data_IF_708465908969
#
_entry.id   IF_708465908969
#
_cell.length_a   1.000
_cell.length_b   1.000
_cell.length_c   1.000
_cell.angle_alpha   90.00
_cell.angle_beta   90.00
_cell.angle_gamma   90.00
#
_symmetry.space_group_name_H-M   'P 1'
#
loop_
_entity.id
_entity.type
_entity.pdbx_description
1 polymer ?
#
# COMPACT_ATOMS: atom_id res chain seq x y z
N UNK A 1 -16.55 19.06 -1.36
CA UNK A 1 -18.04 18.98 -1.03
C UNK A 1 -18.48 18.10 0.09
N UNK A 2 -18.05 17.11 0.60
CA UNK A 2 -18.09 16.39 2.06
C UNK A 2 -18.28 17.41 2.67
N UNK A 3 -17.40 18.69 3.23
CA UNK A 3 -17.74 19.51 4.19
C UNK A 3 -18.93 20.76 3.67
N UNK A 4 -19.33 20.31 2.63
CA UNK A 4 -20.63 21.50 2.34
C UNK A 4 -21.99 20.53 2.55
N UNK A 5 -21.66 19.40 2.34
CA UNK A 5 -22.71 18.30 2.66
C UNK A 5 -22.91 18.26 4.30
N UNK A 6 -21.80 17.96 4.70
CA UNK A 6 -22.28 17.77 6.55
C UNK A 6 -22.46 19.10 7.15
N UNK A 7 -21.88 20.51 6.96
CA UNK A 7 -22.89 21.28 7.58
C UNK A 7 -24.34 21.88 7.31
N UNK A 8 -24.59 21.05 6.35
CA UNK A 8 -25.79 21.19 5.89
C UNK A 8 -26.71 19.92 6.23
N UNK A 9 -26.59 19.17 6.31
CA UNK A 9 -27.11 17.41 6.48
C UNK A 9 -27.79 17.51 8.15
N UNK A 10 -27.14 18.00 8.70
CA UNK A 10 -27.71 18.64 10.36
C UNK A 10 -29.06 19.45 10.12
N UNK A 11 -29.20 20.67 9.19
CA UNK A 11 -29.50 21.60 9.51
C UNK A 11 -31.41 21.63 8.92
N UNK A 12 -30.75 20.80 7.35
CA UNK A 12 -31.58 21.26 5.84
C UNK A 12 -31.87 20.00 5.01
N UNK A 13 -33.14 19.40 5.22
CA UNK A 13 -33.89 18.26 4.22
C UNK A 13 -33.48 18.18 2.82
N UNK A 14 -33.56 19.72 2.20
CA UNK A 14 -33.28 19.95 1.16
C UNK A 14 -32.19 19.50 0.45
N UNK A 15 -30.91 18.91 1.37
CA UNK A 15 -29.72 18.67 0.85
C UNK A 15 -29.75 17.19 0.67
N UNK A 16 -30.87 16.35 1.22
CA UNK A 16 -30.79 14.96 1.15
C UNK A 16 -31.26 14.36 -0.60
N UNK A 17 -32.22 15.54 -1.37
CA UNK A 17 -31.89 15.64 -2.24
C UNK A 17 -30.91 15.20 -3.50
N UNK A 18 -29.83 16.32 -3.24
CA UNK A 18 -28.02 16.20 -3.48
C UNK A 18 -27.64 15.45 -3.22
N UNK A 19 -27.47 14.56 -2.19
CA UNK A 19 -26.86 13.47 -1.40
C UNK A 19 -27.30 12.06 -2.55
N UNK A 20 -29.20 12.06 -3.01
CA UNK A 20 -29.45 10.89 -3.56
C UNK A 20 -29.02 11.54 -5.21
N UNK A 21 -28.30 11.77 -5.36
CA UNK A 21 -28.01 12.28 -6.75
C UNK A 21 -27.19 11.01 -7.44
N UNK A 22 -27.42 10.45 -8.00
CA UNK A 22 -26.39 9.47 -9.08
C UNK A 22 -25.45 9.79 -9.30
N UNK A 23 -24.99 10.61 -9.77
CA UNK A 23 -23.52 11.55 -9.78
C UNK A 23 -22.43 11.18 -8.30
N UNK A 24 -23.21 11.13 -7.33
CA UNK A 24 -22.59 11.46 -5.83
C UNK A 24 -22.87 10.11 -5.06
N UNK A 25 -23.49 9.32 -5.45
CA UNK A 25 -23.77 7.88 -4.33
C UNK A 25 -23.00 6.85 -4.91
N UNK A 26 -22.63 6.89 -6.17
CA UNK A 26 -21.53 5.61 -6.80
C UNK A 26 -19.96 5.73 -5.39
N UNK A 27 -19.47 6.74 -4.97
CA UNK A 27 -18.72 6.70 -3.97
C UNK A 27 -18.92 7.65 -3.34
N UNK A 28 -19.16 6.62 -1.77
CA UNK A 28 -19.27 7.09 -0.44
C UNK A 28 -18.45 6.92 0.21
N UNK A 29 -18.36 9.01 0.85
CA UNK A 29 -17.08 9.12 1.55
C UNK A 29 -17.43 8.89 3.25
N UNK A 30 -17.37 7.97 3.95
CA UNK A 30 -18.03 8.07 5.43
C UNK A 30 -16.90 8.83 6.54
N UNK A 31 -15.74 9.39 5.63
CA UNK A 31 -14.63 10.47 6.43
C UNK A 31 -14.67 11.67 6.41
N UNK A 32 -14.65 12.72 7.32
CA UNK A 32 -14.46 14.01 7.10
C UNK A 32 -12.97 14.36 7.27
N UNK A 33 -13.21 15.35 6.12
CA UNK A 33 -11.49 16.06 6.39
C UNK A 33 -11.27 17.31 6.64
N UNK A 34 -10.80 17.68 7.32
CA UNK A 34 -10.80 19.26 8.14
C UNK A 34 -9.80 19.68 6.88
N UNK A 35 -9.49 21.02 6.65
CA UNK A 35 -8.53 21.81 5.93
C UNK A 35 -7.31 21.68 6.39
N UNK A 36 -6.91 20.95 6.96
CA UNK A 36 -5.36 20.49 7.24
C UNK A 36 -5.14 19.06 7.08
N UNK A 37 -6.00 18.21 6.04
CA UNK A 37 -6.33 16.85 5.99
C UNK A 37 -6.26 16.17 7.02
N UNK A 38 -6.40 16.61 8.03
CA UNK A 38 -6.91 15.62 8.99
C UNK A 38 -7.92 14.97 8.73
N UNK A 39 -8.42 13.91 9.23
CA UNK A 39 -9.80 13.26 9.48
C UNK A 39 -10.08 13.22 11.04
N UNK A 40 -11.67 13.91 10.82
CA UNK A 40 -12.19 14.56 11.61
C UNK A 40 -13.46 13.16 12.17
N UNK A 41 -13.53 13.48 13.17
CA UNK A 41 -14.88 12.20 13.16
C UNK A 41 -16.26 13.19 12.99
N UNK A 42 -16.60 11.92 12.45
CA UNK A 42 -18.34 12.55 11.78
C UNK A 42 -18.87 12.47 13.28
N UNK A 43 -19.84 13.75 13.43
CA UNK A 43 -21.32 13.76 14.61
C UNK A 43 -22.16 12.54 14.36
N UNK A 44 -22.07 11.59 15.30
CA UNK A 44 -22.53 10.45 15.58
C UNK A 44 -24.17 10.85 15.58
N UNK A 45 -25.10 12.16 15.44
CA UNK A 45 -26.12 12.28 15.17
C UNK A 45 -26.39 12.53 13.44
N UNK A 46 -25.28 13.11 12.93
CA UNK A 46 -25.44 13.14 11.48
C UNK A 46 -25.04 11.68 10.36
N UNK A 47 -24.22 11.07 11.59
CA UNK A 47 -23.84 9.81 11.15
C UNK A 47 -25.05 8.77 11.05
N UNK A 48 -25.50 8.68 12.21
CA UNK A 48 -27.23 8.09 12.65
C UNK A 48 -28.45 8.47 11.55
N UNK A 49 -28.24 9.53 11.28
CA UNK A 49 -29.13 10.35 10.10
C UNK A 49 -29.18 9.81 8.83
N UNK A 50 -27.46 9.71 8.39
CA UNK A 50 -27.18 9.21 7.56
C UNK A 50 -27.44 7.65 7.49
N UNK A 51 -27.36 6.90 8.26
CA UNK A 51 -27.33 5.45 8.35
C UNK A 51 -29.11 5.08 8.32
N UNK A 52 -29.89 5.91 8.94
CA UNK A 52 -31.72 5.42 9.06
C UNK A 52 -32.28 6.15 7.70
N UNK A 53 -31.77 7.19 7.53
CA UNK A 53 -33.00 8.27 6.29
C UNK A 53 -32.52 7.80 4.96
N UNK A 54 -31.09 8.32 4.70
CA UNK A 54 -29.95 8.33 3.56
C UNK A 54 -30.00 6.84 3.04
N UNK A 55 -28.81 5.91 3.82
CA UNK A 55 -28.37 4.92 3.48
C UNK A 55 -29.27 3.82 2.71
N UNK A 56 -30.24 3.48 3.50
CA UNK A 56 -31.67 2.71 2.77
C UNK A 56 -32.18 2.85 1.53
N UNK A 57 -32.07 4.16 1.21
CA UNK A 57 -33.10 4.62 -0.60
C UNK A 57 -31.61 4.81 -1.50
N UNK A 58 -29.94 4.16 -1.05
CA UNK A 58 -29.45 4.80 -2.03
C UNK A 58 -28.03 3.46 -1.80
N UNK A 59 -28.22 2.71 -1.03
CA UNK A 59 -27.27 1.07 -1.38
C UNK A 59 -26.93 0.13 -2.23
N UNK A 60 -28.12 0.18 -2.89
CA UNK A 60 -27.96 -0.46 -4.19
C UNK A 60 -27.11 0.25 -5.53
N UNK A 61 -26.91 1.71 -5.04
CA UNK A 61 -26.21 2.00 -6.01
C UNK A 61 -24.19 2.65 -5.96
N UNK A 62 -24.73 2.20 -4.19
CA UNK A 62 -22.88 2.44 -3.90
C UNK A 62 -21.89 1.77 -4.03
N UNK A 63 -21.06 1.61 -5.12
CA UNK A 63 -19.95 0.75 -5.57
C UNK A 63 -18.60 1.20 -5.34
N UNK A 64 -18.15 2.03 -4.34
CA UNK A 64 -17.21 2.58 -3.35
C UNK A 64 -17.83 2.73 -2.07
N UNK A 65 -16.94 2.55 -1.53
CA UNK A 65 -17.56 3.17 0.37
C UNK A 65 -15.86 3.58 1.26
N UNK A 66 -15.58 4.37 2.07
CA UNK A 66 -15.00 4.76 2.52
C UNK A 66 -15.11 4.84 4.17
N UNK A 67 -14.99 3.90 5.24
CA UNK A 67 -15.43 3.96 6.38
C UNK A 67 -13.93 3.86 7.49
N UNK A 68 -14.83 4.45 8.59
CA UNK A 68 -13.58 4.73 9.59
C UNK A 68 -14.63 3.41 10.92
N UNK A 69 -14.00 3.97 12.27
CA UNK A 69 -14.15 2.39 12.96
C UNK A 69 -15.24 3.18 13.53
N UNK A 70 -15.81 4.11 13.96
CA UNK A 70 -16.90 4.99 14.33
C UNK A 70 -17.90 4.60 13.67
N UNK A 71 -18.13 4.76 12.77
CA UNK A 71 -19.11 4.78 11.51
C UNK A 71 -19.70 3.11 11.29
N UNK A 72 -18.48 2.27 11.48
CA UNK A 72 -18.46 0.90 10.68
C UNK A 72 -19.62 -0.32 11.56
N UNK A 73 -20.08 -0.24 12.50
CA UNK A 73 -21.00 -0.65 13.04
C UNK A 73 -22.44 -0.50 12.57
N UNK A 74 -22.87 1.06 12.33
CA UNK A 74 -23.89 1.86 11.39
C UNK A 74 -24.15 1.20 10.07
N UNK A 75 -22.95 1.37 9.20
CA UNK A 75 -23.06 1.54 8.06
C UNK A 75 -22.76 -0.28 7.76
N UNK A 76 -22.45 -1.06 8.88
CA UNK A 76 -22.61 -2.87 7.76
C UNK A 76 -23.79 -2.89 8.53
N UNK A 77 -24.77 -2.23 8.83
CA UNK A 77 -26.21 -2.87 8.73
C UNK A 77 -26.76 -3.31 7.96
N UNK A 78 -26.58 -2.91 6.62
CA UNK A 78 -26.91 -2.92 5.39
C UNK A 78 -25.73 -4.00 4.21
N UNK A 79 -26.74 -4.47 3.46
CA UNK A 79 -25.67 -5.15 2.65
C UNK A 79 -25.84 -4.30 1.56
N UNK A 80 -24.97 -3.97 0.81
CA UNK A 80 -24.24 -3.11 -0.29
C UNK A 80 -23.99 -3.87 -1.28
N UNK A 81 -25.16 -4.39 -2.61
CA UNK A 81 -24.85 -4.85 -3.29
C UNK A 81 -24.49 -4.97 -4.37
N UNK A 82 -23.59 -3.46 -4.91
CA UNK A 82 -22.78 -3.28 -6.02
C UNK A 82 -21.45 -2.81 -5.55
N UNK A 83 -21.21 -2.89 -4.31
CA UNK A 83 -20.22 -2.46 -3.47
C UNK A 83 -19.13 -3.69 -4.07
N UNK A 84 -17.63 -2.90 -4.79
CA UNK A 84 -16.76 -3.49 -5.02
C UNK A 84 -15.22 -3.26 -4.51
N UNK A 85 -15.74 -1.81 -4.13
CA UNK A 85 -14.53 -1.28 -3.57
C UNK A 85 -14.62 -0.68 -2.09
N UNK A 86 -13.71 -0.85 -1.54
CA UNK A 86 -13.87 -1.03 0.01
C UNK A 86 -12.80 -0.37 0.61
N UNK A 87 -12.69 0.72 1.65
CA UNK A 87 -11.67 1.65 2.09
C UNK A 87 -12.13 2.03 3.88
N UNK A 88 -10.83 0.91 4.56
CA UNK A 88 -11.18 0.82 5.67
C UNK A 88 -9.89 1.71 6.57
N UNK A 89 -10.61 3.28 6.78
CA UNK A 89 -9.28 4.04 7.38
C UNK A 89 -9.57 4.06 8.73
N UNK A 90 -7.98 4.09 9.34
CA UNK A 90 -7.86 5.03 10.79
C UNK A 90 -8.25 3.76 11.45
N UNK A 91 -7.91 2.16 11.64
CA UNK A 91 -8.85 1.18 12.09
C UNK A 91 -7.83 0.61 13.59
N UNK A 92 -7.67 0.90 14.38
CA UNK A 92 -6.95 -0.22 15.56
C UNK A 92 -7.21 -1.10 15.15
N UNK A 93 -6.26 -1.77 15.06
CA UNK A 93 -5.38 -3.33 14.77
C UNK A 93 -7.06 -4.40 15.21
N UNK A 94 -7.18 -4.29 16.41
CA UNK A 94 -7.86 -5.39 17.17
C UNK A 94 -9.39 -5.67 17.11
N UNK A 95 -9.10 -4.11 17.27
CA UNK A 95 -11.09 -3.71 16.50
C UNK A 95 -11.23 -3.84 15.29
N UNK A 96 -10.51 -3.56 14.03
CA UNK A 96 -10.87 -4.15 12.67
C UNK A 96 -10.85 -5.95 12.31
N UNK A 97 -10.18 -6.46 13.43
CA UNK A 97 -9.97 -8.04 12.95
C UNK A 97 -11.09 -8.40 14.17
N UNK A 98 -11.69 -7.74 14.99
CA UNK A 98 -13.20 -8.46 15.72
C UNK A 98 -13.96 -8.33 14.89
N UNK A 99 -14.18 -7.54 13.81
CA UNK A 99 -15.23 -7.30 12.68
C UNK A 99 -15.35 -7.72 11.94
N UNK A 100 -13.53 -8.23 11.44
CA UNK A 100 -13.20 -10.10 10.31
C UNK A 100 -14.00 -11.24 10.42
N UNK A 101 -13.42 -11.00 11.90
CA UNK A 101 -13.65 -12.57 12.26
C UNK A 101 -15.15 -13.08 12.65
N UNK A 102 -15.73 -11.92 13.42
CA UNK A 102 -16.99 -12.02 13.22
C UNK A 102 -18.48 -12.05 12.07
N UNK A 103 -19.14 -12.97 12.54
CA UNK A 103 -20.39 -13.55 11.03
C UNK A 103 -21.38 -11.97 10.86
N UNK A 104 -20.07 -10.80 10.33
CA UNK A 104 -20.48 -9.79 9.96
C UNK A 104 -21.10 -9.55 8.65
N UNK A 105 -22.09 -8.72 8.32
CA UNK A 105 -22.11 -8.32 6.46
C UNK A 105 -21.06 -7.94 5.92
N UNK A 106 -19.70 -7.17 6.69
CA UNK A 106 -18.61 -6.74 6.18
C UNK A 106 -17.87 -8.32 5.87
N UNK A 107 -17.99 -9.21 6.81
CA UNK A 107 -17.00 -10.61 6.40
C UNK A 107 -18.03 -11.25 5.42
N UNK A 108 -18.93 -11.36 4.56
CA UNK A 108 -19.87 -11.76 3.42
C UNK A 108 -19.33 -10.80 2.63
N UNK A 109 -19.41 -9.20 3.00
CA UNK A 109 -18.75 -8.84 1.65
C UNK A 109 -17.31 -8.93 1.02
N UNK A 110 -16.20 -9.04 2.17
CA UNK A 110 -14.88 -9.06 1.38
C UNK A 110 -15.11 -10.47 0.58
N UNK A 111 -15.62 -11.61 1.70
CA UNK A 111 -15.85 -13.09 0.43
C UNK A 111 -16.30 -12.93 -0.61
N UNK A 112 -16.99 -11.99 -0.62
CA UNK A 112 -18.18 -12.69 -1.97
C UNK A 112 -18.43 -11.21 -3.06
N UNK A 113 -17.60 -9.79 -2.67
CA UNK A 113 -18.00 -8.77 -3.75
C UNK A 113 -16.58 -7.71 -3.74
N UNK A 114 -16.07 -7.75 -2.49
CA UNK A 114 -14.94 -7.05 -2.76
C UNK A 114 -13.73 -7.44 -3.56
N UNK A 115 -13.21 -6.42 -4.75
CA UNK A 115 -12.27 -6.58 -5.43
C UNK A 115 -11.15 -6.05 -5.54
N UNK A 116 -11.24 -4.60 -4.63
CA UNK A 116 -10.25 -3.72 -4.68
C UNK A 116 -10.45 -3.59 -2.69
N UNK A 117 -9.63 -3.89 -1.69
CA UNK A 117 -9.42 -3.24 -0.66
C UNK A 117 -8.74 -2.43 -0.17
N UNK A 118 -8.67 -1.02 0.40
CA UNK A 118 -7.57 -0.59 0.94
C UNK A 118 -7.84 -0.61 2.38
N UNK A 119 -6.75 -0.87 3.30
CA UNK A 119 -6.78 -1.04 4.37
C UNK A 119 -5.76 0.01 5.19
N UNK A 120 -5.96 0.73 5.82
CA UNK A 120 -5.07 1.61 6.47
C UNK A 120 -5.20 1.70 8.29
N UNK A 121 -4.82 1.26 8.81
CA UNK A 121 -4.56 0.35 10.76
C UNK A 121 -3.41 1.33 10.82
N UNK A 122 -4.25 1.91 12.45
CA UNK A 122 -4.01 2.67 13.33
C UNK A 122 -2.78 1.25 14.39
N UNK A 123 -1.86 1.61 15.07
CA UNK A 123 -1.44 1.18 15.79
C UNK A 123 -1.04 1.83 17.17
N UNK A 124 -1.26 1.50 18.75
CA UNK A 124 -0.91 2.67 19.48
C UNK A 124 -0.10 1.91 20.23
N UNK A 125 0.51 0.98 20.45
CA UNK A 125 1.32 0.34 21.17
C UNK A 125 2.49 -0.17 20.43
N UNK A 126 3.80 -0.49 20.98
CA UNK A 126 4.98 -0.81 20.43
C UNK A 126 5.24 -2.58 20.45
N UNK A 127 4.41 -2.66 21.50
CA UNK A 127 4.87 -4.04 22.13
C UNK A 127 4.31 -5.43 21.76
N UNK A 128 5.10 -6.21 21.26
CA UNK A 128 4.63 -7.74 20.67
C UNK A 128 3.72 -7.79 19.05
N UNK A 129 4.17 -7.22 18.04
CA UNK A 129 3.40 -6.91 16.83
C UNK A 129 3.73 -8.05 15.75
N UNK A 130 4.78 -8.48 15.70
CA UNK A 130 5.33 -9.31 14.42
C UNK A 130 4.29 -10.45 14.15
N UNK A 131 4.14 -11.65 14.80
CA UNK A 131 3.40 -12.71 14.42
C UNK A 131 1.95 -12.66 14.20
N UNK A 132 1.53 -11.97 15.17
CA UNK A 132 -0.28 -10.92 14.94
C UNK A 132 -0.59 -10.73 13.89
N UNK A 133 0.36 -9.98 12.78
CA UNK A 133 -0.17 -8.93 11.90
C UNK A 133 0.39 -9.62 10.43
N UNK A 134 1.17 -10.82 10.37
CA UNK A 134 1.19 -11.76 9.57
C UNK A 134 -0.22 -12.80 9.54
N UNK A 135 -0.16 -13.21 10.73
CA UNK A 135 -1.11 -14.02 10.42
C UNK A 135 -2.38 -13.47 10.25
N UNK A 136 -3.00 -11.96 10.21
CA UNK A 136 -3.99 -11.09 9.71
C UNK A 136 -3.89 -10.87 8.45
N UNK A 137 -2.64 -10.28 8.16
CA UNK A 137 -2.77 -10.17 6.60
C UNK A 137 -3.29 -11.44 5.58
N UNK A 138 -2.38 -12.30 6.38
CA UNK A 138 -3.44 -13.93 5.82
C UNK A 138 -4.51 -13.95 5.75
N UNK A 139 -4.90 -13.51 7.06
CA UNK A 139 -6.61 -13.75 7.17
C UNK A 139 -7.38 -12.95 6.04
N UNK A 140 -6.80 -11.79 5.95
CA UNK A 140 -7.61 -10.87 4.80
C UNK A 140 -7.49 -11.21 3.70
N UNK A 141 -6.30 -11.96 3.28
CA UNK A 141 -6.14 -13.03 1.50
C UNK A 141 -6.88 -13.85 1.91
N UNK A 142 -7.38 -14.93 2.71
CA UNK A 142 -8.19 -16.20 2.91
C UNK A 142 -9.25 -15.48 2.66
N UNK A 143 -9.41 -14.63 3.24
CA UNK A 143 -10.95 -13.97 3.39
C UNK A 143 -11.56 -13.68 1.64
N UNK A 144 -11.15 -13.40 1.35
CA UNK A 144 -11.20 -12.38 -0.07
C UNK A 144 -10.73 -13.14 -1.35
N UNK A 145 -11.99 -13.88 -1.93
CA UNK A 145 -11.97 -14.85 -2.52
C UNK A 145 -11.35 -13.68 -4.05
N UNK A 146 -12.03 -12.45 -4.38
CA UNK A 146 -12.41 -11.95 -5.55
C UNK A 146 -11.15 -10.91 -5.41
N UNK A 147 -10.15 -10.95 -4.71
CA UNK A 147 -9.85 -9.64 -4.52
C UNK A 147 -8.82 -9.48 -5.23
N UNK A 148 -8.88 -8.44 -6.36
CA UNK A 148 -7.88 -7.79 -7.49
C UNK A 148 -6.94 -7.24 -7.01
N UNK A 149 -7.27 -6.48 -6.06
CA UNK A 149 -6.25 -4.92 -5.53
C UNK A 149 -6.13 -5.44 -3.91
N UNK A 150 -5.24 -4.87 -3.81
CA UNK A 150 -4.80 -4.92 -2.11
C UNK A 150 -4.01 -3.64 -1.96
N UNK A 151 -4.30 -2.50 -0.88
CA UNK A 151 -3.47 -1.66 -0.68
C UNK A 151 -3.55 -1.84 1.13
N UNK A 152 -2.67 -2.22 1.63
CA UNK A 152 -2.69 -2.62 2.77
C UNK A 152 -1.39 -1.78 3.61
N UNK A 153 -1.90 -0.61 4.33
CA UNK A 153 -0.78 -0.07 5.16
C UNK A 153 -1.29 0.18 6.48
N UNK A 154 -0.05 0.58 7.06
CA UNK A 154 -0.27 0.60 8.66
C UNK A 154 0.76 2.05 9.38
N UNK A 155 -0.12 2.55 10.40
CA UNK A 155 0.41 4.02 10.71
C UNK A 155 0.32 3.70 11.74
N UNK A 156 1.59 4.28 12.75
CA UNK A 156 2.03 4.22 14.04
C UNK A 156 2.48 5.78 14.02
N UNK A 157 1.15 6.78 14.67
CA UNK A 157 1.10 8.27 14.68
C UNK A 157 1.72 8.66 13.40
N UNK A 158 2.73 9.38 13.88
CA UNK A 158 3.59 10.30 12.53
C UNK A 158 4.51 9.29 11.75
N UNK A 159 5.10 7.85 12.77
CA UNK A 159 5.72 6.84 12.16
C UNK A 159 5.04 5.69 11.31
N UNK A 160 5.60 5.02 10.70
CA UNK A 160 5.02 3.81 9.93
C UNK A 160 6.10 2.78 11.45
N UNK A 161 4.80 2.07 11.70
CA UNK A 161 5.40 0.37 12.25
C UNK A 161 5.35 -1.05 11.20
N UNK A 162 6.64 -1.85 11.39
CA UNK A 162 6.92 -2.53 10.69
C UNK A 162 5.57 -3.92 10.62
N UNK A 163 5.10 -3.89 9.74
CA UNK A 163 4.97 -5.55 9.01
C UNK A 163 6.05 -6.28 9.29
N UNK A 164 6.40 -7.08 10.49
CA UNK A 164 7.44 -8.28 10.16
C UNK A 164 6.87 -9.43 10.17
N UNK A 165 7.04 -10.09 9.12
CA UNK A 165 6.97 -11.01 8.96
C UNK A 165 7.61 -12.66 9.45
N UNK A 166 7.55 -13.19 10.84
CA UNK A 166 8.61 -13.89 10.73
C UNK A 166 9.14 -14.88 10.46
N UNK A 167 7.92 -15.35 9.94
CA UNK A 167 7.35 -16.37 8.99
C UNK A 167 7.22 -16.13 7.67
N UNK A 168 7.17 -17.15 6.54
CA UNK A 168 6.73 -16.74 5.01
C UNK A 168 4.91 -17.06 5.39
N UNK A 169 4.36 -15.93 4.20
CA UNK A 169 2.94 -16.00 4.74
C UNK A 169 2.42 -17.46 3.88
N UNK A 170 1.50 -18.48 4.52
CA UNK A 170 1.18 -20.01 3.78
C UNK A 170 0.98 -19.80 2.40
N UNK A 171 1.19 -20.54 1.59
CA UNK A 171 0.71 -20.64 0.37
C UNK A 171 -0.70 -20.92 0.12
N UNK A 172 -1.32 -21.56 0.94
CA UNK A 172 -2.91 -21.94 0.87
C UNK A 172 -3.81 -20.65 1.00
N UNK A 173 -2.90 -19.69 1.61
CA UNK A 173 -3.79 -18.12 2.31
C UNK A 173 -3.79 -16.92 0.74
N UNK A 174 -3.13 -17.71 -0.24
CA UNK A 174 -3.04 -16.24 -1.07
C UNK A 174 -4.38 -16.89 -1.95
N UNK A 175 -4.68 -15.38 -2.35
CA UNK A 175 -5.52 -15.20 -3.45
C UNK A 175 -4.79 -15.71 -4.99
N UNK A 176 -5.39 -16.69 -5.73
CA UNK A 176 -5.47 -16.49 -7.32
C UNK A 176 -5.92 -15.86 -7.40
N UNK A 177 -7.14 -14.48 -7.55
CA UNK A 177 -7.43 -13.06 -7.80
C UNK A 177 -6.27 -11.94 -7.91
N UNK A 178 -5.28 -11.80 -6.86
CA UNK A 178 -4.89 -10.71 -6.68
C UNK A 178 -3.48 -9.83 -7.69
N UNK A 179 -3.82 -9.50 -8.61
CA UNK A 179 -2.81 -8.55 -9.51
C UNK A 179 -2.19 -7.48 -9.20
N UNK A 180 -2.77 -6.82 -7.92
CA UNK A 180 -1.41 -5.31 -7.35
C UNK A 180 -1.84 -5.58 -5.92
N UNK A 181 -0.28 -5.32 -5.32
CA UNK A 181 -0.16 -5.09 -4.13
C UNK A 181 0.32 -3.83 -3.94
N UNK A 182 -0.19 -3.34 -3.35
CA UNK A 182 0.45 -1.83 -2.32
C UNK A 182 0.73 -2.28 -0.77
N UNK A 183 2.02 -2.08 -0.33
CA UNK A 183 2.14 -2.70 0.78
C UNK A 183 3.38 -1.77 1.22
N UNK A 184 3.20 -1.05 2.56
CA UNK A 184 4.22 -0.46 3.61
C UNK A 184 4.56 -1.88 4.50
N UNK A 185 6.31 -1.58 4.51
CA UNK A 185 6.77 -2.48 5.58
C UNK A 185 7.98 -1.05 6.22
N UNK A 186 8.65 -2.01 7.55
CA UNK A 186 9.53 -1.06 7.74
C UNK A 186 10.91 -1.81 7.59
N UNK A 187 11.04 -3.00 7.27
CA UNK A 187 12.39 -3.68 6.94
C UNK A 187 12.02 -4.36 5.82
N UNK A 188 13.16 -4.12 4.49
CA UNK A 188 12.99 -4.50 3.15
C UNK A 188 12.82 -6.26 3.00
N UNK A 189 13.32 -6.70 4.10
CA UNK A 189 13.07 -7.96 3.87
C UNK A 189 11.61 -8.72 4.11
N UNK A 190 11.08 -8.34 4.81
CA UNK A 190 9.50 -8.70 4.59
C UNK A 190 9.11 -8.70 3.40
N UNK A 191 9.27 -7.36 2.42
CA UNK A 191 9.15 -8.07 1.35
C UNK A 191 9.41 -8.85 0.78
N UNK A 192 10.45 -9.50 0.96
CA UNK A 192 10.64 -10.51 0.29
C UNK A 192 10.82 -11.83 0.15
N UNK A 193 9.72 -12.26 1.16
CA UNK A 193 8.69 -13.17 1.36
C UNK A 193 7.48 -13.53 0.43
N UNK A 194 7.42 -11.97 -0.03
CA UNK A 194 5.45 -11.79 -0.62
C UNK A 194 6.45 -12.47 -1.57
N UNK A 195 7.73 -11.98 -2.42
CA UNK A 195 8.34 -12.12 -3.39
C UNK A 195 8.43 -13.57 -3.72
N UNK A 196 8.21 -14.05 -3.05
CA UNK A 196 9.01 -15.68 -2.87
C UNK A 196 7.68 -16.68 -3.66
N UNK A 197 7.57 -16.11 -4.86
CA UNK A 197 6.81 -17.02 -5.94
C UNK A 197 5.59 -17.22 -5.52
N UNK A 198 4.43 -16.83 -4.51
CA UNK A 198 3.28 -17.29 -3.49
C UNK A 198 1.84 -16.60 -3.96
N UNK A 199 2.28 -15.34 -4.91
CA UNK A 199 1.42 -14.51 -5.76
C UNK A 199 1.59 -14.98 -7.54
N UNK A 200 0.78 -16.12 -7.77
CA UNK A 200 1.37 -16.12 -9.37
C UNK A 200 0.28 -15.30 -10.07
N UNK A 201 -0.50 -14.71 -9.84
CA UNK A 201 -1.22 -13.52 -10.72
C UNK A 201 -0.60 -12.11 -10.39
N UNK A 202 0.49 -12.08 -9.49
CA UNK A 202 0.53 -10.94 -9.01
C UNK A 202 1.31 -10.15 -10.43
N UNK A 203 0.99 -9.08 -10.89
CA UNK A 203 1.63 -8.44 -11.56
C UNK A 203 2.43 -6.94 -11.34
N UNK A 204 1.47 -6.96 -10.69
CA UNK A 204 2.12 -4.92 -9.82
C UNK A 204 2.52 -5.07 -8.09
N UNK A 205 3.71 -4.49 -8.30
CA UNK A 205 3.95 -4.46 -6.37
C UNK A 205 4.20 -3.21 -6.18
N UNK A 206 3.71 -2.65 -5.27
CA UNK A 206 4.48 -1.08 -5.11
C UNK A 206 4.70 -1.21 -3.34
N UNK A 207 5.88 -1.09 -3.26
CA UNK A 207 6.65 -1.05 -1.84
C UNK A 207 7.07 -0.04 -1.45
N UNK A 208 6.45 0.32 -0.29
CA UNK A 208 6.93 1.60 0.51
C UNK A 208 8.13 0.85 1.84
N UNK A 209 8.95 1.23 1.72
CA UNK A 209 9.94 0.80 2.41
C UNK A 209 10.46 2.32 3.68
N UNK A 210 10.66 1.83 4.54
CA UNK A 210 11.11 2.54 5.80
C UNK A 210 12.63 2.39 5.86
N UNK A 211 13.13 1.57 6.22
CA UNK A 211 14.96 0.89 5.74
C UNK A 211 15.17 -0.04 5.28
N UNK A 212 15.81 -0.12 4.60
CA UNK A 212 16.72 -0.90 3.62
C UNK A 212 18.17 -1.14 4.74
N UNK A 213 18.23 -2.46 5.13
CA UNK A 213 19.58 -2.64 5.84
C UNK A 213 19.39 -4.18 5.81
N UNK A 214 21.23 -4.81 5.74
CA UNK A 214 21.21 -6.39 6.14
C UNK A 214 20.71 -6.84 7.44
N UNK A 215 20.06 -7.47 7.86
CA UNK A 215 20.12 -8.46 8.99
C UNK A 215 21.00 -9.48 8.82
N UNK A 216 21.86 -10.05 9.58
CA UNK A 216 22.83 -11.20 9.17
C UNK A 216 22.32 -12.33 9.49
N UNK A 217 21.66 -12.29 9.19
CA UNK A 217 20.68 -14.34 9.03
C UNK A 217 20.18 -14.40 8.17
N UNK A 218 20.41 -13.97 6.41
CA UNK A 218 19.47 -14.23 5.61
C UNK A 218 20.16 -14.27 4.36
N UNK A 219 20.56 -15.91 4.41
CA UNK A 219 20.63 -16.37 2.32
C UNK A 219 18.95 -16.18 1.80
N UNK A 220 19.00 -15.23 1.21
CA UNK A 220 17.24 -15.76 0.39
C UNK A 220 17.54 -16.22 -0.87
N UNK A 221 17.42 -16.84 -0.90
CA UNK A 221 16.93 -18.06 -2.22
C UNK A 221 15.32 -18.04 -2.56
N UNK A 222 15.23 -17.09 -3.10
CA UNK A 222 14.05 -16.97 -3.65
C UNK A 222 13.77 -17.46 -5.01
N UNK A 223 14.06 -18.61 -5.05
CA UNK A 223 14.16 -19.37 -6.16
C UNK A 223 13.29 -19.32 -7.23
N UNK A 224 11.65 -18.46 -7.26
CA UNK A 224 11.05 -18.09 -8.35
C UNK A 224 10.34 -17.05 -7.46
N UNK A 225 10.68 -16.01 -8.41
CA UNK A 225 9.79 -14.24 -8.52
C UNK A 225 8.66 -14.47 -9.21
N UNK A 226 7.72 -13.71 -8.45
CA UNK A 226 6.46 -13.52 -9.30
C UNK A 226 6.53 -12.92 -10.75
N UNK A 227 5.63 -12.64 -11.71
CA UNK A 227 6.19 -12.36 -12.89
C UNK A 227 5.26 -10.71 -12.94
N UNK A 228 5.81 -9.87 -12.76
CA UNK A 228 6.00 -8.35 -12.03
C UNK A 228 6.30 -8.02 -13.90
N UNK A 229 5.07 -7.12 -13.82
CA UNK A 229 5.26 -6.30 -15.05
C UNK A 229 5.50 -4.62 -14.96
N UNK A 230 4.67 -4.20 -13.47
CA UNK A 230 4.93 -3.03 -12.73
C UNK A 230 5.68 -3.40 -11.49
N UNK A 231 6.96 -3.04 -10.88
CA UNK A 231 7.57 -2.54 -9.50
C UNK A 231 7.56 -1.16 -8.66
N UNK A 232 7.70 -1.12 -8.32
CA UNK A 232 7.93 0.36 -7.51
C UNK A 232 8.11 0.11 -6.16
N UNK A 233 9.69 0.48 -5.67
CA UNK A 233 10.39 0.63 -4.76
C UNK A 233 10.39 2.15 -3.83
N UNK A 234 10.21 2.50 -2.72
CA UNK A 234 10.10 3.88 -2.18
C UNK A 234 10.18 3.67 -1.22
N UNK A 235 11.91 4.49 -0.53
CA UNK A 235 12.39 4.46 0.39
C UNK A 235 12.50 5.57 1.15
N UNK A 236 11.94 5.70 2.05
CA UNK A 236 11.62 6.83 3.11
C UNK A 236 13.25 7.52 4.15
N UNK A 237 13.77 6.36 4.09
CA UNK A 237 15.42 6.75 5.30
C UNK A 237 16.64 5.62 4.05
N UNK A 238 17.53 5.94 4.61
CA UNK A 238 19.19 5.72 4.29
C UNK A 238 18.94 4.13 3.91
N UNK A 239 19.26 3.74 2.41
CA UNK A 239 19.15 2.25 2.47
C UNK A 239 20.63 1.76 2.16
N UNK A 240 20.95 0.97 2.97
CA UNK A 240 22.34 0.25 3.19
C UNK A 240 22.12 -0.60 2.17
N UNK A 241 23.48 -0.95 1.95
CA UNK A 241 23.29 -2.18 1.12
C UNK A 241 22.36 -2.54 -0.32
N UNK A 242 22.34 -2.13 -1.18
CA UNK A 242 21.94 -1.07 -2.45
C UNK A 242 22.44 -2.80 -3.18
N UNK A 243 24.03 -2.92 -2.87
CA UNK A 243 24.69 -3.54 -4.11
C UNK A 243 23.83 -5.33 -3.96
N UNK A 244 23.83 -6.10 -2.44
CA UNK A 244 23.48 -6.97 -2.00
C UNK A 244 22.28 -7.24 -2.01
N UNK A 245 21.15 -6.27 -1.74
CA UNK A 245 19.81 -6.89 -1.76
C UNK A 245 19.41 -6.31 -2.76
N UNK A 246 19.43 -5.37 -3.67
CA UNK A 246 18.63 -4.25 -4.16
C UNK A 246 18.54 -4.47 -5.65
N UNK A 247 20.47 -4.63 -6.06
CA UNK A 247 20.58 -5.08 -7.40
C UNK A 247 20.46 -6.61 -7.82
N UNK A 248 20.30 -7.25 -7.04
CA UNK A 248 20.22 -8.61 -7.31
C UNK A 248 18.56 -8.87 -7.12
N UNK A 249 18.01 -8.54 -6.80
CA UNK A 249 16.54 -8.66 -6.93
C UNK A 249 16.13 -8.14 -7.87
N UNK A 250 16.34 -6.96 -8.77
CA UNK A 250 16.06 -6.45 -9.82
C UNK A 250 16.20 -7.08 -10.87
N UNK A 251 17.53 -7.65 -10.87
CA UNK A 251 18.10 -8.25 -12.08
C UNK A 251 17.35 -9.84 -12.09
N UNK A 252 16.66 -9.84 -11.67
CA UNK A 252 16.07 -10.82 -11.71
C UNK A 252 14.58 -10.77 -11.90
N UNK A 253 14.16 -10.03 -12.17
CA UNK A 253 12.90 -9.21 -12.46
C UNK A 253 12.81 -8.99 -14.56
N UNK A 254 13.06 -10.02 -14.84
CA UNK A 254 13.13 -9.96 -15.99
C UNK A 254 11.97 -9.83 -16.92
N UNK A 255 10.96 -9.56 -16.66
CA UNK A 255 9.64 -9.15 -17.30
C UNK A 255 8.92 -7.78 -17.08
N UNK A 256 9.35 -7.14 -16.18
CA UNK A 256 9.18 -5.81 -15.66
C UNK A 256 9.47 -4.51 -17.02
N UNK A 257 8.25 -4.11 -16.85
CA UNK A 257 7.61 -2.98 -17.93
C UNK A 257 7.78 -1.68 -17.65
N UNK A 258 7.63 -1.69 -16.22
CA UNK A 258 7.54 -0.27 -15.59
C UNK A 258 8.28 -0.61 -14.43
N UNK A 259 9.59 0.17 -14.10
CA UNK A 259 10.20 0.53 -12.41
C UNK A 259 10.05 1.79 -12.10
N UNK A 260 9.92 1.70 -10.84
CA UNK A 260 10.15 2.98 -9.84
C UNK A 260 10.69 2.52 -8.78
N UNK A 261 11.76 3.67 -8.81
CA UNK A 261 12.97 3.55 -7.68
C UNK A 261 12.95 5.28 -6.94
N UNK A 262 12.58 5.48 -5.86
CA UNK A 262 12.50 6.23 -4.90
C UNK A 262 13.88 5.89 -3.53
N UNK A 263 15.04 5.97 -4.04
CA UNK A 263 16.00 5.59 -2.63
C UNK A 263 16.80 6.64 -2.24
N UNK A 264 17.82 6.75 -0.95
CA UNK A 264 18.33 7.56 -0.98
C UNK A 264 20.07 6.96 -0.39
N UNK A 265 20.72 6.58 -1.07
CA UNK A 265 21.37 5.34 -1.20
C UNK A 265 22.54 5.17 -0.58
N UNK A 266 23.37 4.64 0.57
CA UNK A 266 24.47 5.03 1.00
C UNK A 266 25.70 4.22 1.00
N UNK A 267 26.32 4.49 0.05
CA UNK A 267 27.74 3.57 -0.15
C UNK A 267 28.83 3.68 0.28
N UNK A 268 29.52 2.92 1.02
CA UNK A 268 31.17 2.76 1.46
C UNK A 268 32.10 2.85 1.02
N UNK A 269 31.90 2.05 -1.06
CA UNK A 269 32.99 2.52 -1.84
C UNK A 269 32.78 4.14 -2.29
N UNK A 270 33.94 4.58 -3.34
CA UNK A 270 33.89 5.64 -3.50
C UNK A 270 32.78 5.97 -4.96
N UNK A 271 32.06 5.51 -5.20
CA UNK A 271 31.02 5.20 -6.47
C UNK A 271 29.59 5.72 -5.92
N UNK A 272 29.42 6.78 -6.79
CA UNK A 272 28.41 7.14 -7.10
C UNK A 272 27.50 6.96 -8.26
N UNK A 273 25.97 6.12 -7.64
CA UNK A 273 24.96 5.27 -8.71
C UNK A 273 24.89 7.12 -9.92
N UNK A 274 25.94 6.74 -10.70
CA UNK A 274 24.73 7.52 -12.31
C UNK A 274 24.28 6.55 -13.18
N UNK A 275 24.08 7.14 -14.17
CA UNK A 275 23.25 6.36 -15.08
C UNK A 275 24.01 5.39 -16.24
N UNK A 276 25.35 5.10 -16.02
CA UNK A 276 26.06 4.38 -16.33
C UNK A 276 26.07 2.90 -15.75
N UNK A 277 26.69 3.65 -14.49
CA UNK A 277 26.07 2.61 -13.34
C UNK A 277 24.89 1.80 -12.84
N UNK A 278 23.63 2.30 -13.36
CA UNK A 278 22.41 2.26 -13.18
C UNK A 278 21.79 1.34 -14.62
N UNK A 279 22.39 1.35 -15.74
CA UNK A 279 22.50 1.16 -16.90
C UNK A 279 23.25 -0.89 -16.46
N UNK A 280 24.11 -0.20 -16.54
CA UNK A 280 24.82 -2.03 -16.82
C UNK A 280 24.88 -2.86 -15.36
N UNK A 281 24.30 -1.61 -13.91
CA UNK A 281 24.09 -2.81 -12.86
C UNK A 281 22.35 -3.41 -12.99
N UNK A 282 21.24 -2.52 -13.58
CA UNK A 282 20.24 -2.66 -13.50
C UNK A 282 19.53 -3.08 -14.92
N UNK A 283 19.39 -2.02 -15.60
CA UNK A 283 18.82 -1.73 -17.04
C UNK A 283 19.09 -2.77 -17.92
N UNK A 284 20.62 -2.79 -18.53
CA UNK A 284 21.03 -3.92 -18.99
C UNK A 284 20.25 -5.52 -19.41
N UNK A 285 19.61 -6.40 -17.69
CA UNK A 285 19.36 -7.16 -17.31
C UNK A 285 17.33 -7.13 -17.57
N UNK A 286 16.98 -5.91 -18.13
CA UNK A 286 15.51 -6.18 -18.25
C UNK A 286 15.32 -5.75 -19.54
N UNK A 287 15.37 -6.40 -20.64
CA UNK A 287 14.59 -5.97 -22.17
C UNK A 287 13.92 -5.76 -22.19
N UNK A 288 12.40 -6.04 -21.42
CA UNK A 288 10.97 -5.41 -21.22
C UNK A 288 10.66 -4.26 -21.00
N UNK A 289 12.06 -3.69 -20.01
CA UNK A 289 11.26 -2.44 -19.75
C UNK A 289 11.19 -1.23 -20.46
N UNK A 290 10.02 -0.64 -20.45
CA UNK A 290 9.75 0.46 -21.12
C UNK A 290 9.63 1.89 -20.82
N UNK A 291 9.32 1.62 -19.28
CA UNK A 291 9.48 3.19 -18.55
C UNK A 291 10.00 2.44 -17.10
N UNK A 292 11.32 3.71 -16.72
CA UNK A 292 11.82 4.12 -15.97
C UNK A 292 11.54 5.05 -15.15
N UNK A 293 10.99 5.10 -13.83
CA UNK A 293 10.76 6.62 -13.29
C UNK A 293 12.11 6.75 -12.07
N UNK A 294 13.18 7.04 -11.64
CA UNK A 294 13.67 7.01 -10.33
C UNK A 294 14.05 8.65 -9.97
N UNK A 295 14.06 8.41 -8.67
CA UNK A 295 14.92 9.58 -7.72
C UNK A 295 15.61 8.88 -7.16
N UNK A 296 16.86 8.53 -7.35
CA UNK A 296 18.23 8.59 -6.69
C UNK A 296 19.21 8.71 -5.97
N UNK A 297 19.09 9.70 -4.58
CA UNK A 297 20.25 10.22 -4.05
C UNK A 297 21.35 8.93 -3.91
N UNK A 298 22.42 9.49 -3.90
CA UNK A 298 23.85 8.65 -3.28
C UNK A 298 24.56 9.28 -2.42
N UNK A 299 24.72 8.76 -1.23
CA UNK A 299 25.87 9.59 -0.44
C UNK A 299 26.97 8.70 0.06
N UNK A 300 28.48 9.31 -0.58
CA UNK A 300 29.24 8.23 -0.47
C UNK A 300 30.02 8.29 1.18
N UNK A 301 29.95 7.67 1.91
CA UNK A 301 30.96 7.85 3.01
C UNK A 301 32.28 6.98 3.24
N UNK A 302 33.15 7.80 3.02
CA UNK A 302 34.78 6.98 3.23
C UNK A 302 35.08 7.61 4.90
N UNK A 303 35.08 6.66 5.76
CA UNK A 303 36.43 6.65 6.89
C UNK A 303 35.21 7.99 7.58
N UNK A 304 34.08 7.75 7.79
CA UNK A 304 33.60 8.98 8.32
C UNK A 304 33.86 10.69 7.86
N UNK A 305 34.14 10.68 6.66
CA UNK A 305 33.90 11.99 5.54
C UNK A 305 33.23 11.86 4.48
N UNK A 306 31.80 12.62 5.11
CA UNK A 306 31.21 12.65 3.44
C UNK A 306 31.53 13.11 2.68
N UNK A 307 31.86 12.20 1.39
CA UNK A 307 32.88 12.80 0.09
C UNK A 307 31.97 14.13 -0.65
N UNK A 308 31.32 13.32 -1.48
CA UNK A 308 29.59 14.04 -2.03
C UNK A 308 28.55 13.85 -2.24
N UNK A 309 27.75 13.97 -2.67
CA UNK A 309 26.05 13.65 -3.10
C UNK A 309 25.53 13.79 -4.69
N UNK A 310 25.57 12.48 -4.97
CA UNK A 310 25.11 13.08 -6.13
C UNK A 310 23.48 12.99 -6.13
N UNK A 311 23.03 13.69 -7.05
CA UNK A 311 21.34 14.21 -7.02
C UNK A 311 20.85 13.48 -8.26
N UNK A 312 19.13 13.85 -8.38
CA UNK A 312 18.62 12.92 -9.44
C UNK A 312 19.13 13.73 -11.19
N UNK A 313 19.52 14.99 -10.89
CA UNK A 313 19.79 15.42 -12.48
C UNK A 313 21.39 15.07 -12.71
N UNK A 314 21.98 14.30 -11.60
CA UNK A 314 23.28 14.14 -12.30
C UNK A 314 23.21 12.64 -12.93
N UNK A 315 22.14 12.04 -12.01
CA UNK A 315 21.81 10.51 -13.11
C UNK A 315 21.29 11.16 -14.20
N UNK A 316 20.73 11.91 -14.50
CA UNK A 316 19.79 11.97 -15.68
C UNK A 316 20.65 12.40 -16.71
N UNK A 317 21.94 13.50 -16.60
CA UNK A 317 22.44 13.82 -17.09
C UNK A 317 23.47 12.99 -17.96
N UNK A 318 24.01 11.94 -16.42
CA UNK A 318 24.93 11.00 -17.62
C UNK A 318 24.40 10.16 -18.65
N UNK A 319 23.04 9.77 -18.31
CA UNK A 319 22.19 9.35 -19.67
C UNK A 319 22.21 9.67 -20.87
N UNK A 320 22.10 11.45 -21.12
CA UNK A 320 22.42 12.01 -22.26
C UNK A 320 23.65 11.77 -23.08
N UNK A 321 24.91 11.55 -22.06
CA UNK A 321 26.13 11.81 -22.74
C UNK A 321 26.67 10.86 -23.51
N UNK A 322 25.94 10.17 -23.31
CA UNK A 322 25.91 8.30 -23.95
C UNK A 322 24.90 8.10 -25.20
N UNK A 323 24.25 8.74 -25.52
CA UNK A 323 22.91 8.10 -26.61
C UNK A 323 21.89 7.72 -25.75
N UNK A 324 21.97 6.98 -24.50
CA UNK A 324 20.94 5.94 -23.92
C UNK A 324 19.75 6.56 -23.34
N UNK A 325 19.35 8.09 -24.19
CA UNK A 325 18.06 8.71 -24.15
C UNK A 325 17.42 8.62 -25.24
N UNK A 326 16.52 7.89 -24.92
CA UNK A 326 15.34 8.39 -25.91
C UNK A 326 13.73 7.12 -24.85
#
# INVERSE_FOLDING_TARGET
>A
MVDVLYSLVDVNERFDRLVIDPLYIRHLDMTIKSSFDRICLVDNKVLSRICEKILPRIYDQVNKLIVEPHAMKQVFTINYPQLYSLSLIGFQEEELFQYLTDDSVLRYLLTEQITDLNIDIQVDTIIDFSQSLSNKFELILSLSKRLISLNFCQLFGYRTLPLWFPTPPSKSCMSLTLTKLIIRVTIFRDCLYLLDGRFDCLSTLIIHVENISLTPSCEYNTEKLPKLKYFSLISYTDTFYYDQLIIPLLRRMINLEELILYLLVIRYDSTYIDGIVLYDEILCYMPQLNKLTFNINTDVRNNNIRIDRSSNEDVQRSFIGRGYGQ
#
